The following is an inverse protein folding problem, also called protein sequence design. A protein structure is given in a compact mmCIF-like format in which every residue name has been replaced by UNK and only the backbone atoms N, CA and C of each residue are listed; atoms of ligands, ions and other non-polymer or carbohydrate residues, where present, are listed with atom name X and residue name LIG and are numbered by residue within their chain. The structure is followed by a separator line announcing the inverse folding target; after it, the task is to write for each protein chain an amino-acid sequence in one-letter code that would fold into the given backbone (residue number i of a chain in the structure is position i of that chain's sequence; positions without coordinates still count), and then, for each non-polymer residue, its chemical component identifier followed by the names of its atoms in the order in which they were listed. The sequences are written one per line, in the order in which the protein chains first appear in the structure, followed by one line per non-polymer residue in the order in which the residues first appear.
data_IF_584680838720
#
_entry.id   IF_584680838720
#
_cell.length_a   1.000
_cell.length_b   1.000
_cell.length_c   1.000
_cell.angle_alpha   90.00
_cell.angle_beta   90.00
_cell.angle_gamma   90.00
#
_symmetry.space_group_name_H-M   'P 1'
#
loop_
_entity.id
_entity.type
_entity.pdbx_description
1 polymer ?
#
# COMPACT_ATOMS: atom_id res chain seq x y z
N UNK A 1 -6.32 -11.25 26.05
CA UNK A 1 -5.31 -10.65 24.49
C UNK A 1 -4.52 -9.46 25.06
N UNK A 2 -3.64 -9.42 25.36
CA UNK A 2 -2.24 -8.02 25.32
C UNK A 2 -2.94 -7.49 23.84
N UNK A 3 -3.38 -6.17 23.88
CA UNK A 3 -3.25 -5.47 22.73
C UNK A 3 -2.14 -4.47 22.98
N UNK A 4 -1.10 -5.19 21.68
CA UNK A 4 0.08 -4.85 21.65
C UNK A 4 -0.08 -3.21 20.64
N UNK A 5 0.09 -2.20 20.78
CA UNK A 5 0.14 -0.79 19.79
C UNK A 5 1.02 -1.12 18.74
N UNK A 6 0.57 -0.61 17.52
CA UNK A 6 1.30 -0.53 16.02
C UNK A 6 1.58 0.56 15.54
N UNK A 7 2.35 0.71 14.64
CA UNK A 7 2.78 1.94 14.04
C UNK A 7 3.24 1.50 12.33
N UNK A 8 2.33 1.87 11.56
CA UNK A 8 2.44 1.97 10.16
C UNK A 8 3.02 3.37 9.76
N UNK A 9 4.36 3.57 8.97
CA UNK A 9 5.17 4.61 8.82
C UNK A 9 5.66 4.11 6.84
N UNK A 10 5.30 5.58 6.46
CA UNK A 10 6.17 5.78 4.68
C UNK A 10 6.55 6.63 5.23
N UNK A 11 8.12 6.70 4.40
CA UNK A 11 9.03 8.02 4.61
C UNK A 11 9.18 7.84 2.92
N UNK A 12 9.37 9.49 2.33
CA UNK A 12 9.36 9.46 1.01
C UNK A 12 11.03 10.57 1.05
N UNK A 13 11.37 10.43 -0.33
CA UNK A 13 10.82 9.35 -1.32
C UNK A 13 11.35 7.94 -1.33
N UNK A 14 11.23 6.70 -1.99
CA UNK A 14 11.04 5.31 -1.35
C UNK A 14 11.47 5.05 -2.81
N UNK A 15 12.52 4.12 -2.65
CA UNK A 15 12.90 3.11 -4.13
C UNK A 15 12.92 1.38 -3.43
N UNK A 16 12.12 0.74 -4.26
CA UNK A 16 11.98 -0.49 -3.69
C UNK A 16 13.55 -1.22 -3.88
N UNK A 17 14.18 -1.95 -2.83
CA UNK A 17 15.39 -2.47 -3.19
C UNK A 17 16.18 -1.93 -2.85
N UNK A 18 16.29 -0.35 -2.92
CA UNK A 18 17.39 0.59 -2.50
C UNK A 18 16.72 1.81 -1.67
N UNK A 19 16.42 1.43 -0.30
CA UNK A 19 16.32 1.94 0.76
C UNK A 19 17.41 3.27 0.71
N UNK A 20 16.83 4.74 0.88
CA UNK A 20 18.05 5.80 0.65
C UNK A 20 18.32 6.25 2.28
N UNK A 21 19.21 6.85 2.53
CA UNK A 21 20.12 7.20 3.76
C UNK A 21 18.45 7.86 5.01
N UNK A 22 17.35 8.58 4.23
CA UNK A 22 16.52 8.93 5.64
C UNK A 22 15.64 7.41 5.50
N UNK A 23 15.67 6.54 4.99
CA UNK A 23 14.73 5.04 5.33
C UNK A 23 15.33 4.56 6.06
N UNK A 24 16.85 4.66 5.85
CA UNK A 24 17.62 3.84 6.75
C UNK A 24 17.44 4.46 8.28
N UNK A 25 17.68 5.79 8.65
CA UNK A 25 17.45 6.85 9.38
C UNK A 25 16.15 6.88 10.25
N UNK A 26 15.11 6.16 9.15
CA UNK A 26 14.13 5.76 9.90
C UNK A 26 14.10 4.15 10.55
N UNK A 27 14.67 3.18 9.95
CA UNK A 27 14.43 1.98 10.49
C UNK A 27 15.81 2.39 11.81
N UNK A 28 16.55 2.91 11.97
CA UNK A 28 17.68 2.96 12.87
C UNK A 28 17.17 3.66 14.02
N UNK A 29 16.04 4.74 13.77
CA UNK A 29 15.42 5.00 15.21
C UNK A 29 14.09 4.02 15.74
N UNK A 30 13.80 2.96 15.01
CA UNK A 30 12.95 2.17 15.82
C UNK A 30 13.82 1.28 16.47
N UNK A 31 14.74 0.77 15.76
CA UNK A 31 15.61 0.07 16.06
C UNK A 31 16.73 -0.11 17.31
N UNK A 32 16.87 1.29 17.44
CA UNK A 32 17.43 1.89 18.34
C UNK A 32 16.58 2.18 20.27
N UNK A 33 15.07 1.40 19.43
CA UNK A 33 14.55 1.75 20.95
C UNK A 33 14.20 0.02 21.12
N UNK A 34 14.58 -0.96 20.28
CA UNK A 34 14.58 -2.13 20.35
C UNK A 34 12.95 -3.05 19.65
N UNK A 35 12.55 -2.03 18.63
CA UNK A 35 11.70 -2.41 18.06
C UNK A 35 12.05 -2.46 16.64
N UNK A 36 11.59 -3.87 15.79
CA UNK A 36 11.59 -4.38 14.73
C UNK A 36 11.02 -3.92 14.20
N UNK A 37 11.19 -3.44 12.68
CA UNK A 37 10.55 -2.91 11.23
C UNK A 37 10.38 -3.95 10.45
N UNK A 38 9.16 -4.16 9.76
CA UNK A 38 8.94 -5.08 8.93
C UNK A 38 8.44 -3.84 8.01
N UNK A 39 9.25 -4.43 6.49
CA UNK A 39 9.33 -3.48 5.58
C UNK A 39 7.97 -4.33 4.94
N UNK A 40 6.78 -3.78 4.36
CA UNK A 40 5.89 -4.13 3.97
C UNK A 40 6.28 -3.23 2.54
N UNK A 41 5.20 -3.69 1.36
CA UNK A 41 5.25 -3.13 0.11
C UNK A 41 4.72 -1.99 -0.29
N UNK A 42 3.81 -1.47 0.77
CA UNK A 42 3.27 -0.05 0.73
C UNK A 42 4.02 1.10 2.09
N UNK A 43 4.19 0.58 3.42
CA UNK A 43 4.66 1.12 4.24
C UNK A 43 5.71 -0.12 5.11
N UNK A 44 6.31 0.83 5.82
CA UNK A 44 7.15 -0.04 7.11
C UNK A 44 5.95 0.11 8.46
N UNK A 45 5.92 -1.27 9.10
CA UNK A 45 5.38 -1.12 10.49
C UNK A 45 6.37 -2.09 11.47
N UNK A 46 5.87 -1.44 12.68
CA UNK A 46 6.37 -2.06 13.86
C UNK A 46 5.04 -2.36 15.27
N UNK A 47 5.70 -2.84 16.13
CA UNK A 47 4.75 -3.31 17.07
C UNK A 47 5.26 -3.07 18.32
N UNK A 48 5.13 -3.37 19.48
CA UNK A 48 5.64 -2.72 21.01
C UNK A 48 4.98 -2.22 21.82
N UNK A 49 5.54 -1.72 22.53
CA UNK A 49 5.26 -1.03 23.76
C UNK A 49 5.01 0.62 23.38
N UNK A 50 4.03 1.38 23.89
CA UNK A 50 3.62 2.26 23.68
C UNK A 50 4.54 3.96 23.64
N UNK A 51 5.04 3.27 24.68
CA UNK A 51 6.54 4.68 25.27
C UNK A 51 7.65 4.31 24.54
N UNK A 52 8.12 3.24 24.25
CA UNK A 52 9.23 3.09 22.79
C UNK A 52 8.47 3.25 21.69
N UNK A 53 7.50 3.24 21.29
CA UNK A 53 6.60 3.58 19.94
C UNK A 53 6.80 5.26 19.50
N UNK A 54 6.27 5.79 20.63
CA UNK A 54 6.26 7.31 20.86
C UNK A 54 7.69 7.90 20.97
N UNK A 55 8.68 7.21 21.08
CA UNK A 55 10.05 7.82 21.26
C UNK A 55 10.99 7.72 19.91
N UNK A 56 10.47 6.21 19.38
CA UNK A 56 10.96 5.76 18.21
C UNK A 56 10.15 6.92 16.92
N UNK A 57 9.01 7.16 17.23
CA UNK A 57 8.46 8.05 16.17
C UNK A 57 9.21 9.20 16.30
N UNK A 58 8.98 9.91 17.67
CA UNK A 58 10.05 11.44 17.54
C UNK A 58 11.14 11.40 17.01
N UNK A 59 11.89 10.40 17.38
CA UNK A 59 13.31 10.24 16.83
C UNK A 59 13.05 10.18 15.10
N UNK A 60 12.47 9.31 14.26
CA UNK A 60 12.48 9.00 13.11
C UNK A 60 12.33 10.06 12.68
N UNK A 61 11.00 10.89 13.01
CA UNK A 61 10.76 12.35 11.93
C UNK A 61 12.20 13.11 12.19
N UNK A 62 13.01 13.23 13.39
CA UNK A 62 13.73 14.00 13.32
C UNK A 62 15.12 13.23 12.50
N UNK A 63 15.34 12.32 12.46
CA UNK A 63 16.38 12.20 11.41
C UNK A 63 16.19 11.43 10.17
N UNK A 64 14.85 11.24 9.84
CA UNK A 64 14.54 10.86 8.32
C UNK A 64 14.52 12.06 7.59
N UNK A 65 13.95 13.40 8.51
CA UNK A 65 14.61 14.70 7.33
C UNK A 65 15.25 14.94 7.77
N UNK A 66 16.36 15.69 8.52
CA UNK A 66 17.98 15.92 8.37
C UNK A 66 18.88 15.37 7.26
N UNK A 67 18.02 13.32 6.87
CA UNK A 67 18.66 12.97 6.13
C UNK A 67 18.03 12.82 4.60
N UNK A 68 17.25 13.98 4.24
CA UNK A 68 16.65 14.39 2.85
C UNK A 68 15.06 13.59 2.58
N UNK A 69 14.71 12.91 3.61
CA UNK A 69 13.30 12.88 3.99
C UNK A 69 12.56 14.05 3.14
N UNK A 70 11.35 14.07 1.62
CA UNK A 70 10.40 14.79 1.73
C UNK A 70 9.13 15.35 2.39
N UNK A 71 8.83 13.74 2.51
CA UNK A 71 7.24 13.59 3.23
C UNK A 71 7.67 12.22 4.36
N UNK A 72 6.83 12.04 5.47
CA UNK A 72 6.46 11.34 6.57
C UNK A 72 5.29 11.36 6.68
N UNK A 73 4.45 9.29 6.54
CA UNK A 73 3.09 9.59 6.82
C UNK A 73 3.07 8.46 7.91
N UNK A 74 2.59 8.47 8.81
CA UNK A 74 2.71 7.61 10.60
C UNK A 74 0.88 7.37 10.61
N UNK A 75 0.67 6.30 10.92
CA UNK A 75 -0.54 6.16 11.97
C UNK A 75 -0.01 5.24 13.11
N UNK A 76 -0.78 5.68 14.37
CA UNK A 76 -0.37 4.69 15.60
C UNK A 76 -1.50 4.05 15.57
N UNK A 77 -1.65 3.01 16.52
CA UNK A 77 -3.13 2.29 16.51
C UNK A 77 -3.18 1.11 17.48
N UNK A 78 -3.95 1.37 18.36
CA UNK A 78 -3.71 0.30 19.76
C UNK A 78 -3.66 -1.28 19.43
N UNK A 79 -4.63 -1.33 17.80
CA UNK A 79 -3.82 -3.12 17.35
C UNK A 79 -3.76 -2.78 15.98
N UNK A 80 -3.54 -3.58 15.55
CA UNK A 80 -2.51 -3.73 13.65
C UNK A 80 -3.96 -3.09 13.15
N UNK A 81 -4.71 -4.33 13.26
CA UNK A 81 -6.11 -3.70 12.64
C UNK A 81 -7.02 -2.06 12.50
N UNK A 82 -6.59 -1.26 13.61
CA UNK A 82 -7.02 -0.36 13.87
C UNK A 82 -6.17 0.78 12.61
N UNK A 83 -4.94 0.25 12.31
CA UNK A 83 -4.14 1.35 11.28
C UNK A 83 -4.89 0.67 10.08
N UNK A 84 -5.35 2.14 9.40
CA UNK A 84 -6.02 2.41 8.51
C UNK A 84 -5.67 3.24 7.34
N UNK A 85 -4.04 2.91 6.77
CA UNK A 85 -4.15 4.36 5.49
C UNK A 85 -3.43 3.64 4.37
N UNK A 86 -2.78 2.17 4.47
CA UNK A 86 -2.27 1.24 2.90
C UNK A 86 -3.45 0.84 2.90
N UNK A 87 -4.78 0.19 3.66
CA UNK A 87 -5.44 -0.37 3.12
C UNK A 87 -6.52 -0.21 2.46
N UNK A 88 -6.62 1.87 2.58
CA UNK A 88 -7.68 2.43 2.50
C UNK A 88 -7.66 2.19 0.57
N UNK A 89 -6.39 2.44 0.78
CA UNK A 89 -6.40 2.52 -1.33
C UNK A 89 -5.99 1.15 -1.95
N UNK A 90 -5.83 0.16 -1.14
CA UNK A 90 -6.28 -1.22 -2.19
C UNK A 90 -7.44 -1.22 -1.70
N UNK A 91 -8.53 -0.86 -0.55
CA UNK A 91 -9.87 -1.07 -0.54
C UNK A 91 -10.38 -0.59 -1.82
N UNK A 92 -9.79 0.78 -1.47
CA UNK A 92 -10.27 1.40 -2.80
C UNK A 92 -10.56 0.80 -4.41
N UNK A 93 -9.55 -0.15 -4.21
CA UNK A 93 -9.04 -0.99 -5.39
C UNK A 93 -9.97 -2.04 -5.28
N UNK A 94 -10.38 -2.47 -4.20
CA UNK A 94 -10.70 -4.22 -3.94
C UNK A 94 -12.32 -3.56 -4.24
N UNK A 95 -12.85 -2.18 -4.07
CA UNK A 95 -14.23 -1.81 -3.89
C UNK A 95 -14.42 -1.54 -5.31
N UNK A 96 -13.82 -0.86 -6.22
CA UNK A 96 -14.17 -0.71 -7.24
C UNK A 96 -14.13 -1.66 -8.34
N UNK A 97 -13.23 -3.13 -7.77
CA UNK A 97 -13.71 -4.44 -8.65
C UNK A 97 -14.98 -4.68 -8.00
N UNK A 98 -15.27 -5.02 -7.01
CA UNK A 98 -16.41 -5.56 -6.80
C UNK A 98 -17.79 -4.75 -7.05
N UNK A 99 -17.40 -3.29 -7.45
CA UNK A 99 -18.35 -2.49 -7.88
C UNK A 99 -18.50 -2.71 -9.47
N UNK A 100 -17.51 -3.74 -10.27
CA UNK A 100 -17.19 -3.95 -11.13
C UNK A 100 -18.46 -5.37 -11.42
N UNK A 101 -17.83 -6.28 -10.55
CA UNK A 101 -18.77 -7.50 -10.79
C UNK A 101 -20.26 -7.21 -10.28
N UNK A 102 -20.73 -6.59 -9.65
CA UNK A 102 -22.03 -6.22 -9.67
C UNK A 102 -22.49 -5.82 -10.97
N UNK A 103 -22.10 -4.74 -11.21
CA UNK A 103 -22.38 -4.53 -12.57
C UNK A 103 -22.20 -5.26 -14.36
N UNK A 104 -21.35 -6.61 -13.88
CA UNK A 104 -21.02 -7.29 -14.87
C UNK A 104 -21.71 -8.51 -14.13
N UNK A 105 -22.30 -8.62 -12.89
CA UNK A 105 -23.21 -9.99 -12.46
C UNK A 105 -22.50 -11.18 -12.57
N UNK A 106 -20.80 -11.43 -12.44
CA UNK A 106 -20.41 -12.18 -12.24
C UNK A 106 -19.34 -12.02 -11.61
N UNK A 107 -18.37 -12.68 -10.82
CA UNK A 107 -17.36 -12.52 -10.25
C UNK A 107 -16.20 -12.44 -11.35
N UNK A 108 -15.01 -11.87 -10.63
CA UNK A 108 -13.94 -11.64 -11.60
C UNK A 108 -13.19 -12.82 -12.35
N UNK A 109 -13.00 -13.81 -11.56
CA UNK A 109 -12.27 -15.05 -12.24
C UNK A 109 -13.02 -15.39 -13.46
N UNK A 110 -14.74 -15.30 -13.12
CA UNK A 110 -15.57 -16.47 -14.18
C UNK A 110 -15.26 -15.38 -15.68
N UNK A 111 -15.09 -14.20 -15.57
CA UNK A 111 -15.34 -12.94 -16.80
C UNK A 111 -14.48 -14.07 -18.01
N UNK A 112 -15.61 -13.57 -18.99
CA UNK A 112 -15.14 -13.62 -20.48
C UNK A 112 -14.02 -12.91 -20.60
N UNK A 113 -13.71 -12.67 -22.26
CA UNK A 113 -12.65 -11.13 -22.41
C UNK A 113 -13.60 -10.07 -22.85
N UNK A 114 -14.40 -10.23 -23.18
CA UNK A 114 -15.44 -8.83 -23.32
C UNK A 114 -15.38 -8.33 -21.88
N UNK A 115 -16.19 -8.68 -21.02
CA UNK A 115 -16.11 -8.57 -19.35
C UNK A 115 -14.59 -7.75 -18.53
N UNK A 116 -13.72 -8.76 -18.88
CA UNK A 116 -12.32 -8.39 -18.33
C UNK A 116 -11.85 -7.15 -19.57
N UNK A 117 -12.78 -6.99 -20.47
CA UNK A 117 -12.05 -5.62 -20.77
C UNK A 117 -13.27 -4.27 -20.54
N UNK A 118 -14.19 -4.61 -20.32
CA UNK A 118 -15.72 -3.45 -19.88
C UNK A 118 -14.63 -3.20 -18.31
N UNK A 119 -14.34 -3.97 -17.72
CA UNK A 119 -14.41 -4.15 -16.43
C UNK A 119 -13.27 -3.06 -16.33
N UNK A 120 -11.89 -3.36 -17.32
CA UNK A 120 -10.57 -2.69 -17.35
C UNK A 120 -10.87 -1.07 -17.72
N UNK A 121 -12.10 -0.83 -18.00
CA UNK A 121 -12.12 0.13 -19.44
C UNK A 121 -13.10 1.33 -17.75
N UNK A 122 -14.02 0.37 -17.03
CA UNK A 122 -14.13 0.68 -15.72
C UNK A 122 -13.25 1.27 -14.71
N UNK A 123 -12.57 0.15 -14.36
CA UNK A 123 -11.73 0.80 -13.03
C UNK A 123 -10.49 1.60 -13.96
N UNK A 124 -10.48 2.53 -15.19
CA UNK A 124 -9.50 3.08 -15.46
C UNK A 124 -10.73 4.38 -15.42
N UNK A 125 -11.43 4.45 -16.01
CA UNK A 125 -12.28 5.79 -15.90
C UNK A 125 -12.90 6.37 -14.28
N UNK A 126 -13.00 4.73 -13.13
CA UNK A 126 -12.36 5.77 -11.83
C UNK A 126 -11.27 5.71 -11.42
N UNK A 127 -9.96 5.46 -12.02
CA UNK A 127 -8.14 5.88 -11.90
C UNK A 127 -8.24 4.96 -11.07
N UNK A 128 -8.21 4.01 -11.20
CA UNK A 128 -7.58 2.65 -11.14
C UNK A 128 -5.97 2.44 -11.16
N UNK A 129 -6.12 2.94 -12.51
CA UNK A 129 -4.75 3.16 -13.10
C UNK A 129 -4.11 4.15 -12.61
N UNK A 130 -4.16 4.96 -12.10
CA UNK A 130 -3.16 5.80 -10.87
C UNK A 130 -2.42 4.99 -10.08
N UNK A 131 -2.89 4.18 -9.53
CA UNK A 131 -2.83 3.70 -8.63
C UNK A 131 -1.06 2.62 -8.09
N UNK A 132 -0.38 2.81 -7.94
CA UNK A 132 1.24 2.04 -7.59
C UNK A 132 0.48 0.49 -7.55
N UNK A 133 1.25 -0.28 -8.71
CA UNK A 133 0.89 -1.98 -7.63
C UNK A 133 -0.58 -2.01 -9.07
N UNK A 134 -1.60 -1.22 -9.00
CA UNK A 134 -2.93 -1.72 -9.50
C UNK A 134 -3.00 -2.70 -10.75
N UNK A 135 -1.41 -2.36 -11.13
CA UNK A 135 -1.80 -3.20 -12.79
C UNK A 135 -1.39 -4.66 -12.20
N UNK A 136 -0.57 -4.83 -11.21
CA UNK A 136 -0.43 -6.51 -10.81
C UNK A 136 -1.44 -6.78 -10.41
N UNK A 137 -1.85 -5.90 -9.46
CA UNK A 137 -3.03 -6.58 -8.49
C UNK A 137 -4.48 -7.04 -9.34
N UNK A 138 -4.95 -6.13 -10.20
CA UNK A 138 -5.77 -6.44 -11.44
C UNK A 138 -5.48 -7.28 -12.35
N UNK A 139 -4.30 -7.66 -12.66
CA UNK A 139 -3.60 -8.76 -13.93
C UNK A 139 -4.26 -9.70 -12.50
N UNK A 140 -3.82 -10.04 -11.27
CA UNK A 140 -3.86 -11.52 -10.82
C UNK A 140 -5.73 -11.24 -10.13
N UNK A 141 -6.42 -10.87 -10.01
CA UNK A 141 -7.61 -10.40 -10.26
C UNK A 141 -8.55 -11.11 -11.34
N UNK A 142 -8.22 -10.54 -11.96
CA UNK A 142 -8.86 -10.83 -13.75
C UNK A 142 -8.14 -12.48 -13.96
N UNK A 143 -6.86 -13.30 -13.42
CA UNK A 143 -6.35 -14.16 -14.09
C UNK A 143 -5.77 -13.97 -15.74
N UNK A 144 -5.04 -12.75 -15.48
CA UNK A 144 -4.48 -12.78 -16.60
C UNK A 144 -3.01 -11.91 -16.81
N UNK A 145 -2.07 -11.85 -17.29
CA UNK A 145 -0.79 -11.35 -17.66
C UNK A 145 -1.09 -9.41 -17.56
N UNK A 146 0.21 -9.17 -16.97
CA UNK A 146 0.00 -7.56 -16.91
C UNK A 146 0.51 -6.97 -18.59
N UNK A 147 0.87 -7.36 -19.50
CA UNK A 147 0.78 -7.69 -20.84
C UNK A 147 -0.76 -7.38 -21.57
N UNK A 148 -1.46 -8.16 -20.60
CA UNK A 148 -3.14 -8.52 -21.18
C UNK A 148 -3.96 -7.33 -20.62
N UNK A 149 -3.45 -6.59 -19.82
CA UNK A 149 -3.96 -5.21 -19.01
C UNK A 149 -3.68 -4.47 -19.79
N UNK A 150 -1.94 -4.34 -20.28
CA UNK A 150 -1.43 -2.76 -21.31
C UNK A 150 -2.44 -2.96 -22.09
N UNK A 151 -2.84 -4.17 -23.33
CA UNK A 151 -3.24 -4.32 -24.22
C UNK A 151 -4.09 -3.95 -24.32
N UNK A 152 -5.93 -4.23 -23.13
CA UNK A 152 -6.97 -3.55 -23.06
C UNK A 152 -6.81 -2.38 -22.27
N UNK A 153 -5.99 -1.44 -22.02
CA UNK A 153 -5.64 -0.10 -22.05
C UNK A 153 -5.54 0.49 -23.53
N UNK A 154 -4.59 -0.16 -24.14
CA UNK A 154 -4.45 0.04 -25.27
C UNK A 154 -5.42 0.54 -26.02
N UNK A 155 -6.42 -0.58 -26.39
CA UNK A 155 -7.91 -0.65 -26.58
C UNK A 155 -8.87 0.85 -26.24
N UNK A 156 -8.43 1.24 -24.96
CA UNK A 156 -9.82 2.15 -24.80
C UNK A 156 -9.02 3.92 -25.70
N UNK A 157 -8.16 4.05 -26.42
CA UNK A 157 -6.96 5.06 -26.79
C UNK A 157 -7.68 5.46 -28.12
#
# INVERSE_FOLDING_TARGET
MSTEPHVEFLVEPFVEGRPGPHVDAAIDAFAAKGLNVEMGPFSSSSAGDIDAIAEAVGAMIRSSMKAGASAIRIQVGARREDLDAVGSLKNALNDMIRAAERELGADAGDWDRTQKQAAVRMLNDRGAFLLRGAVDDIAHVLGVSRITIYNYLNALS
#
